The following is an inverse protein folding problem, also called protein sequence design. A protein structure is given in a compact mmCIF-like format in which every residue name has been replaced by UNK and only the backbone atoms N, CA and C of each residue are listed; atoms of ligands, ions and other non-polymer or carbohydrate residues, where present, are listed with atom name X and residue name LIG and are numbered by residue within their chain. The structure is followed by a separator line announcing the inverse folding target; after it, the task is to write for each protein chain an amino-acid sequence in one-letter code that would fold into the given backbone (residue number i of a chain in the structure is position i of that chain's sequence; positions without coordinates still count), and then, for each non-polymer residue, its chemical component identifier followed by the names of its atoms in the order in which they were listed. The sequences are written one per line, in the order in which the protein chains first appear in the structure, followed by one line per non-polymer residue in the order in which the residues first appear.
data_IF_288524929809
#
_entry.id   IF_288524929809
#
_cell.length_a   1.000
_cell.length_b   1.000
_cell.length_c   1.000
_cell.angle_alpha   90.00
_cell.angle_beta   90.00
_cell.angle_gamma   90.00
#
_symmetry.space_group_name_H-M   'P 1'
#
loop_
_entity.id
_entity.type
_entity.pdbx_description
1 polymer ?
#
# COMPACT_ATOMS: atom_id res chain seq x y z
N UNK A 1 74.91 21.15 8.40
CA UNK A 1 73.45 21.74 7.53
C UNK A 1 72.94 20.93 6.47
N UNK A 2 71.96 20.22 6.84
CA UNK A 2 70.91 19.58 5.84
C UNK A 2 69.73 19.92 6.71
N UNK A 3 69.01 20.27 5.67
CA UNK A 3 68.01 20.96 5.99
C UNK A 3 66.40 20.46 4.83
N UNK A 4 65.83 19.31 5.77
CA UNK A 4 64.90 18.77 4.95
C UNK A 4 63.47 19.54 4.89
N UNK A 5 63.74 19.98 3.63
CA UNK A 5 62.07 20.92 3.17
C UNK A 5 61.32 19.97 3.81
N UNK A 6 59.87 20.72 4.82
CA UNK A 6 58.65 20.09 5.14
C UNK A 6 57.38 20.50 3.90
N UNK A 7 57.93 20.38 2.68
CA UNK A 7 56.83 20.83 1.80
C UNK A 7 55.62 19.88 1.04
N UNK A 8 55.85 18.45 1.76
CA UNK A 8 55.08 17.40 1.16
C UNK A 8 54.02 17.01 1.57
N UNK A 9 54.00 17.38 2.96
CA UNK A 9 52.43 16.67 3.41
C UNK A 9 51.20 17.59 3.59
N UNK A 10 51.49 18.42 3.12
CA UNK A 10 50.38 19.58 2.93
C UNK A 10 49.10 19.63 1.64
N UNK A 11 49.51 18.34 1.04
CA UNK A 11 48.51 18.38 -0.26
C UNK A 11 47.70 17.22 -0.62
N UNK A 12 48.04 16.21 0.97
CA UNK A 12 47.51 14.47 0.62
C UNK A 12 45.84 15.11 1.55
N UNK A 13 45.97 15.68 2.60
CA UNK A 13 44.96 15.57 3.43
C UNK A 13 43.33 16.71 2.89
N UNK A 14 43.50 17.63 1.66
CA UNK A 14 42.38 17.95 1.17
C UNK A 14 41.43 16.47 0.16
N UNK A 15 42.58 15.82 -0.60
CA UNK A 15 42.06 14.80 -1.66
C UNK A 15 41.35 13.74 -0.72
N UNK A 16 42.12 13.10 0.61
CA UNK A 16 41.29 12.35 1.04
C UNK A 16 39.70 12.56 1.69
N UNK A 17 39.65 14.33 1.96
CA UNK A 17 38.14 14.84 2.08
C UNK A 17 37.26 14.80 0.90
N UNK A 18 37.90 15.05 -0.22
CA UNK A 18 37.05 15.69 -1.40
C UNK A 18 36.78 13.84 -1.87
N UNK A 19 37.18 12.69 -1.30
CA UNK A 19 37.09 11.07 -2.17
C UNK A 19 36.02 10.75 -0.86
N UNK A 20 35.88 11.32 0.47
CA UNK A 20 34.75 11.10 1.44
C UNK A 20 33.26 11.64 1.10
N UNK A 21 33.35 12.94 -0.01
CA UNK A 21 32.43 13.51 0.05
C UNK A 21 31.16 13.27 -1.46
N UNK A 22 31.90 12.29 -2.22
CA UNK A 22 30.99 11.67 -3.56
C UNK A 22 30.37 10.67 -2.98
N UNK A 23 29.29 10.53 -2.12
CA UNK A 23 28.65 9.66 -1.59
C UNK A 23 27.84 8.46 -2.74
N UNK A 24 28.05 7.13 -1.66
CA UNK A 24 27.38 5.71 -2.65
C UNK A 24 26.33 5.85 -3.09
N UNK A 25 25.57 6.64 -2.16
CA UNK A 25 24.07 6.91 -2.68
C UNK A 25 23.33 7.44 -3.95
N UNK A 26 24.13 8.65 -4.22
CA UNK A 26 23.30 9.42 -5.35
C UNK A 26 23.18 8.56 -6.95
N UNK A 27 21.88 9.11 -7.32
CA UNK A 27 21.50 9.03 -8.38
C UNK A 27 23.05 8.83 -9.73
N UNK A 28 22.75 7.54 -10.21
CA UNK A 28 24.37 7.96 -11.30
C UNK A 28 23.54 7.02 -12.32
N UNK A 29 23.63 7.96 -13.42
CA UNK A 29 22.97 6.99 -14.59
C UNK A 29 23.92 5.85 -15.28
N UNK A 30 25.35 6.49 -15.10
CA UNK A 30 26.20 5.28 -15.32
C UNK A 30 26.69 4.03 -14.61
N UNK A 31 25.87 4.08 -13.36
CA UNK A 31 25.72 3.29 -12.52
C UNK A 31 25.20 1.85 -13.44
N UNK A 32 26.11 0.91 -13.15
CA UNK A 32 25.90 -0.69 -14.04
C UNK A 32 25.39 -1.89 -13.00
N UNK A 33 25.56 -1.10 -11.58
CA UNK A 33 24.50 -1.81 -10.76
C UNK A 33 23.20 -2.62 -10.76
N UNK A 34 23.49 -4.03 -10.37
CA UNK A 34 21.89 -4.51 -10.26
C UNK A 34 22.03 -5.22 -8.76
N UNK A 35 20.78 -4.47 -8.15
CA UNK A 35 20.68 -5.21 -6.90
C UNK A 35 20.13 -6.87 -6.74
N UNK A 36 19.65 -7.27 -8.03
CA UNK A 36 19.48 -8.50 -7.95
C UNK A 36 20.59 -9.06 -7.87
N UNK A 37 21.61 -8.81 -9.20
CA UNK A 37 22.60 -9.46 -9.83
C UNK A 37 23.75 -9.97 -8.31
N UNK A 38 23.63 -9.12 -7.21
CA UNK A 38 24.66 -9.47 -6.15
C UNK A 38 23.79 -9.86 -5.14
N UNK A 39 22.33 -10.49 -5.00
CA UNK A 39 21.87 -11.04 -4.05
C UNK A 39 21.31 -10.32 -3.03
N UNK A 40 21.00 -9.19 -2.98
CA UNK A 40 20.39 -8.48 -2.34
C UNK A 40 18.77 -8.35 -2.31
N UNK A 41 18.12 -8.82 -3.89
CA UNK A 41 16.76 -9.12 -3.66
C UNK A 41 16.58 -10.64 -4.44
N UNK A 42 15.84 -11.08 -3.71
CA UNK A 42 15.35 -12.89 -3.93
C UNK A 42 14.52 -12.68 -5.16
N UNK A 43 15.19 -13.00 -6.02
CA UNK A 43 14.43 -12.67 -7.43
C UNK A 43 13.31 -13.22 -7.87
N UNK A 44 12.93 -14.66 -7.09
CA UNK A 44 11.71 -15.24 -7.51
C UNK A 44 10.84 -14.62 -6.16
N UNK A 45 10.99 -13.92 -5.64
CA UNK A 45 9.97 -13.83 -4.54
C UNK A 45 10.05 -12.43 -4.25
N UNK A 46 10.60 -11.60 -4.67
CA UNK A 46 10.84 -10.46 -4.09
C UNK A 46 9.36 -9.27 -4.21
N UNK A 47 8.87 -9.56 -5.65
CA UNK A 47 7.92 -8.87 -5.39
C UNK A 47 6.39 -9.41 -5.54
N UNK A 48 5.02 -9.33 -5.44
CA UNK A 48 5.39 -7.89 -3.89
C UNK A 48 5.72 -8.23 -2.44
N UNK A 49 5.43 -9.56 -2.40
CA UNK A 49 5.39 -9.72 -0.30
C UNK A 49 7.30 -10.04 -0.45
N UNK A 50 7.67 -10.50 -1.06
CA UNK A 50 9.42 -10.17 -0.16
C UNK A 50 9.88 -8.67 0.13
N UNK A 51 9.12 -8.01 -0.74
CA UNK A 51 9.88 -6.56 -0.96
C UNK A 51 9.14 -5.98 0.41
N UNK A 52 8.02 -6.13 0.56
CA UNK A 52 7.06 -4.90 1.56
C UNK A 52 8.09 -6.08 3.49
N UNK A 53 8.23 -7.43 2.99
CA UNK A 53 8.20 -7.56 3.77
C UNK A 53 10.13 -7.41 4.95
N UNK A 54 11.04 -6.83 3.80
CA UNK A 54 12.12 -6.53 3.97
C UNK A 54 11.74 -4.96 4.39
N UNK A 55 11.29 -4.49 3.35
CA UNK A 55 11.49 -2.67 3.75
C UNK A 55 10.52 -2.63 5.04
N UNK A 56 9.44 -3.69 5.59
CA UNK A 56 9.22 -3.15 6.94
C UNK A 56 10.19 -3.01 8.27
N UNK A 57 10.91 -4.69 7.89
CA UNK A 57 11.73 -4.95 8.92
C UNK A 57 12.70 -3.91 8.98
N UNK A 58 13.51 -3.53 7.99
CA UNK A 58 14.55 -2.43 8.20
C UNK A 58 14.50 -1.50 6.93
N UNK A 59 13.88 -0.30 6.55
CA UNK A 59 13.66 0.31 4.65
C UNK A 59 15.00 0.99 4.70
N UNK A 60 15.67 1.48 6.17
CA UNK A 60 16.81 2.22 6.06
C UNK A 60 17.96 1.73 5.78
N UNK A 61 18.13 0.24 5.31
CA UNK A 61 18.86 -0.37 4.63
C UNK A 61 18.54 -0.45 2.80
N UNK A 62 17.62 0.42 2.37
CA UNK A 62 17.29 0.23 1.22
C UNK A 62 18.34 1.42 0.71
N UNK A 63 18.26 2.53 1.50
CA UNK A 63 18.86 3.69 1.03
C UNK A 63 20.40 3.54 0.66
N UNK A 64 20.68 2.69 1.08
CA UNK A 64 21.92 2.16 0.16
C UNK A 64 21.96 2.09 -1.15
N UNK A 65 20.92 1.37 -1.89
CA UNK A 65 21.03 1.18 -3.16
C UNK A 65 19.78 2.45 -3.77
N UNK A 66 19.04 2.50 -2.96
CA UNK A 66 18.02 3.53 -3.79
C UNK A 66 17.95 5.19 -3.92
N UNK A 67 18.98 5.75 -2.58
CA UNK A 67 19.06 7.22 -2.11
C UNK A 67 18.55 6.95 -0.79
N UNK A 68 18.82 8.02 -0.50
CA UNK A 68 18.24 8.71 0.75
C UNK A 68 17.23 9.37 1.04
N UNK A 69 16.62 9.53 0.04
CA UNK A 69 15.31 10.39 -0.64
C UNK A 69 14.74 8.91 -1.57
N UNK A 70 14.97 7.63 -1.24
CA UNK A 70 14.31 6.68 -1.92
C UNK A 70 13.95 6.84 -3.93
N UNK A 71 14.85 7.83 -4.14
CA UNK A 71 13.91 8.27 -5.38
C UNK A 71 14.74 7.07 -6.31
N UNK A 72 15.74 6.38 -5.86
CA UNK A 72 15.82 5.48 -6.99
C UNK A 72 17.60 5.36 -7.02
N UNK A 73 19.01 6.14 -6.60
CA UNK A 73 20.06 5.91 -6.16
C UNK A 73 20.59 5.37 -7.68
N UNK A 74 21.58 4.39 -6.87
CA UNK A 74 22.68 3.69 -7.59
C UNK A 74 21.70 2.20 -8.53
N UNK A 75 20.01 2.22 -7.68
CA UNK A 75 19.27 1.17 -8.23
C UNK A 75 18.93 1.34 -9.44
N UNK A 76 18.35 2.85 -9.43
CA UNK A 76 17.60 3.32 -10.58
C UNK A 76 16.03 2.65 -10.24
N UNK A 77 15.65 2.33 -9.06
CA UNK A 77 14.49 1.91 -8.90
C UNK A 77 13.82 3.01 -7.86
N UNK A 78 13.16 3.95 -8.34
CA UNK A 78 12.51 4.54 -6.99
C UNK A 78 10.86 3.68 -6.54
N UNK A 79 11.26 4.26 -5.09
CA UNK A 79 9.38 3.84 -4.38
C UNK A 79 8.45 3.98 -5.20
N UNK A 80 8.38 5.41 -6.25
CA UNK A 80 7.42 6.06 -6.53
C UNK A 80 6.83 5.37 -8.05
N UNK A 81 7.85 4.14 -8.33
CA UNK A 81 7.17 3.23 -9.72
C UNK A 81 5.84 2.59 -9.33
N UNK A 82 5.92 1.97 -7.79
CA UNK A 82 5.05 1.37 -7.42
C UNK A 82 4.19 1.73 -6.38
N UNK A 83 4.43 3.11 -6.03
CA UNK A 83 4.16 3.71 -4.48
C UNK A 83 3.33 5.26 -5.33
N UNK A 84 2.82 5.44 -4.50
CA UNK A 84 2.20 7.31 -4.63
C UNK A 84 2.45 7.95 -4.27
N UNK A 85 3.37 8.59 -4.01
CA UNK A 85 3.67 9.64 -3.60
C UNK A 85 5.10 9.30 -2.62
N UNK A 86 5.16 8.33 -1.52
CA UNK A 86 6.67 8.00 -0.95
C UNK A 86 6.24 6.58 -0.23
N UNK A 87 6.95 6.19 0.35
CA UNK A 87 7.49 4.67 0.23
C UNK A 87 6.79 3.99 1.21
N UNK A 88 4.83 4.75 1.53
CA UNK A 88 4.44 4.26 2.90
C UNK A 88 3.00 3.82 1.85
N UNK A 89 2.82 4.95 0.92
CA UNK A 89 1.61 4.45 0.49
C UNK A 89 1.59 4.26 -0.96
N UNK A 90 0.60 3.39 -1.21
CA UNK A 90 0.26 2.79 -2.51
C UNK A 90 -0.67 3.60 -3.25
N UNK A 91 -1.44 4.07 -2.90
CA UNK A 91 -2.90 4.67 -3.05
C UNK A 91 -2.59 6.51 -2.81
N UNK A 92 -3.05 7.42 -3.65
CA UNK A 92 -2.91 8.65 -3.54
C UNK A 92 -2.64 9.28 -2.14
N UNK A 93 -2.07 9.70 -1.77
CA UNK A 93 -1.63 10.74 -0.15
C UNK A 93 -2.80 11.19 -0.20
N UNK A 94 -3.60 11.49 -0.13
CA UNK A 94 -4.72 12.67 0.14
C UNK A 94 -5.95 11.07 0.66
N UNK A 95 -5.83 9.96 0.22
CA UNK A 95 -6.61 9.11 0.94
C UNK A 95 -6.20 8.49 2.56
N UNK A 96 -5.28 8.76 2.51
CA UNK A 96 -4.67 8.38 4.23
C UNK A 96 -5.48 6.88 4.49
N UNK A 97 -5.65 7.28 5.76
CA UNK A 97 -6.24 5.74 6.41
C UNK A 97 -7.57 5.16 5.96
N UNK A 98 -8.31 6.27 5.03
CA UNK A 98 -9.54 6.12 4.11
C UNK A 98 -9.83 5.72 2.87
N UNK A 99 -8.39 4.58 3.00
CA UNK A 99 -8.26 4.04 1.54
C UNK A 99 -9.55 3.58 0.75
N UNK A 100 -10.33 2.79 1.88
CA UNK A 100 -11.72 2.43 1.23
C UNK A 100 -12.91 3.48 0.73
N UNK A 101 -13.03 4.50 1.62
CA UNK A 101 -13.84 5.50 1.27
C UNK A 101 -13.53 6.26 -0.05
N UNK A 102 -12.46 6.56 -0.42
CA UNK A 102 -11.89 7.05 -1.29
C UNK A 102 -12.01 6.34 -2.83
N UNK A 103 -11.52 5.21 -2.49
CA UNK A 103 -11.74 4.76 -3.62
C UNK A 103 -12.94 4.43 -4.76
N UNK A 104 -13.94 3.99 -3.78
CA UNK A 104 -15.78 4.23 -4.70
C UNK A 104 -15.19 5.53 -5.57
N UNK A 105 -15.18 6.60 -4.89
CA UNK A 105 -15.48 7.63 -5.61
C UNK A 105 -14.15 7.87 -7.02
N UNK A 106 -12.96 7.34 -6.95
CA UNK A 106 -12.07 7.67 -7.68
C UNK A 106 -12.37 6.38 -9.07
N UNK A 107 -12.48 5.23 -8.53
CA UNK A 107 -13.72 4.16 -9.13
C UNK A 107 -14.70 4.41 -10.24
N UNK A 108 -14.96 5.28 -9.81
CA UNK A 108 -16.29 5.99 -10.60
C UNK A 108 -15.95 7.43 -11.64
N UNK A 109 -14.76 7.99 -10.87
CA UNK A 109 -14.51 8.81 -12.14
C UNK A 109 -13.49 8.63 -12.58
N UNK A 110 -12.35 7.12 -12.46
CA UNK A 110 -10.72 7.09 -13.37
C UNK A 110 -11.30 5.90 -13.81
N UNK A 111 -12.55 4.65 -13.08
CA UNK A 111 -12.38 3.13 -13.65
C UNK A 111 -11.20 2.61 -12.86
N UNK A 112 -11.40 1.50 -13.42
CA UNK A 112 -10.10 0.22 -12.72
C UNK A 112 -8.90 0.00 -13.59
N UNK A 113 -8.37 0.87 -14.20
CA UNK A 113 -7.00 0.67 -15.17
C UNK A 113 -6.34 0.53 -14.40
N UNK A 114 -5.86 1.29 -13.51
CA UNK A 114 -4.87 1.98 -12.52
C UNK A 114 -4.97 0.77 -11.55
N UNK A 115 -5.77 -0.25 -11.32
CA UNK A 115 -6.19 -1.21 -10.15
C UNK A 115 -5.73 -2.39 -11.17
N UNK A 116 -6.04 -2.66 -12.49
CA UNK A 116 -5.55 -3.88 -13.17
C UNK A 116 -3.91 -4.58 -13.63
N UNK A 117 -2.92 -4.12 -12.18
CA UNK A 117 -1.96 -4.31 -12.55
C UNK A 117 -1.49 -5.90 -11.99
N UNK A 118 -0.19 -6.38 -12.09
CA UNK A 118 0.27 -7.79 -11.57
C UNK A 118 0.56 -7.62 -10.03
N UNK A 119 0.61 -6.83 -9.85
CA UNK A 119 1.67 -6.17 -8.47
C UNK A 119 0.75 -6.02 -7.17
N UNK A 120 -0.32 -5.35 -7.40
CA UNK A 120 -1.75 -4.60 -6.40
C UNK A 120 -2.48 -5.43 -6.18
N UNK A 121 -3.40 -5.46 -7.47
CA UNK A 121 -4.96 -5.77 -7.02
C UNK A 121 -5.24 -7.29 -7.81
N UNK A 122 -4.37 -7.24 -9.47
CA UNK A 122 -4.16 -8.36 -10.21
C UNK A 122 -4.41 -7.79 -11.56
N UNK A 123 -4.26 -8.72 -12.32
CA UNK A 123 -4.89 -8.14 -13.94
C UNK A 123 -6.23 -8.55 -13.91
N UNK A 124 -6.73 -9.44 -12.97
CA UNK A 124 -8.18 -9.91 -12.59
C UNK A 124 -8.96 -9.40 -11.69
N UNK A 125 -8.33 -8.54 -10.83
CA UNK A 125 -8.94 -7.77 -9.40
C UNK A 125 -9.10 -9.35 -8.71
N UNK A 126 -8.61 -10.38 -8.95
CA UNK A 126 -8.99 -11.39 -7.90
C UNK A 126 -7.61 -11.25 -6.75
N UNK A 127 -7.11 -10.35 -6.54
CA UNK A 127 -6.09 -10.27 -5.19
C UNK A 127 -4.78 -10.27 -5.43
N UNK A 128 -3.76 -10.11 -4.69
CA UNK A 128 -2.84 -10.15 -4.71
C UNK A 128 -2.30 -10.45 -3.16
N UNK A 129 -1.44 -11.77 -3.15
CA UNK A 129 -1.16 -12.21 -1.78
C UNK A 129 0.15 -11.07 -0.98
N UNK A 130 -0.20 -10.59 -0.09
CA UNK A 130 0.93 -9.83 0.42
C UNK A 130 0.71 -8.69 -0.31
N UNK A 131 -0.44 -7.97 -1.06
CA UNK A 131 -0.10 -6.98 -1.54
C UNK A 131 -2.11 -6.36 -1.71
N UNK A 132 -2.47 -6.02 -2.49
CA UNK A 132 -3.86 -5.71 -2.61
C UNK A 132 -4.94 -7.06 -2.38
N UNK A 133 -6.42 -6.54 -1.78
CA UNK A 133 -7.22 -7.29 -1.82
C UNK A 133 -8.22 -7.14 -2.91
N UNK A 134 -9.23 -8.80 -3.56
CA UNK A 134 -9.37 -8.95 -4.47
C UNK A 134 -10.90 -7.98 -4.71
N UNK A 135 -11.56 -7.68 -5.72
CA UNK A 135 -12.77 -6.97 -5.88
C UNK A 135 -13.86 -7.92 -4.29
N UNK A 136 -13.99 -9.07 -4.84
CA UNK A 136 -15.17 -10.01 -4.33
C UNK A 136 -14.88 -10.04 -2.67
N UNK A 137 -13.57 -9.38 -1.93
CA UNK A 137 -13.81 -9.31 -0.80
C UNK A 137 -14.07 -8.24 0.33
N UNK A 138 -14.55 -7.25 -0.89
CA UNK A 138 -15.56 -6.33 -0.09
C UNK A 138 -16.93 -6.54 -1.29
N UNK A 139 -16.99 -6.14 -2.04
CA UNK A 139 -17.73 -6.89 -3.69
C UNK A 139 -18.31 -7.75 -3.41
N UNK A 140 -19.59 -8.26 -2.41
CA UNK A 140 -20.18 -9.75 -2.20
C UNK A 140 -21.16 -10.21 -3.51
N UNK A 141 -21.69 -8.66 -3.95
CA UNK A 141 -22.65 -8.82 -5.19
C UNK A 141 -22.10 -8.96 -6.61
N UNK A 142 -20.64 -8.74 -6.77
CA UNK A 142 -20.02 -8.25 -7.74
C UNK A 142 -19.43 -6.78 -7.57
N UNK A 143 -18.93 -6.19 -8.80
CA UNK A 143 -17.62 -5.51 -8.70
C UNK A 143 -18.66 -3.84 -8.04
N UNK A 144 -19.70 -3.44 -8.56
CA UNK A 144 -20.22 -2.63 -8.00
C UNK A 144 -21.52 -2.57 -6.58
N UNK A 145 -21.43 -3.63 -6.11
CA UNK A 145 -22.64 -4.65 -4.98
C UNK A 145 -21.58 -4.83 -4.12
N UNK A 146 -21.38 -4.25 -2.54
CA UNK A 146 -20.74 -4.40 -1.29
C UNK A 146 -21.64 -5.79 -0.45
N UNK A 147 -22.99 -5.80 -0.83
CA UNK A 147 -23.71 -6.48 -0.15
C UNK A 147 -23.99 -7.60 -1.39
N UNK A 148 -24.67 -8.73 -1.22
CA UNK A 148 -24.52 -10.13 -2.15
C UNK A 148 -26.03 -9.79 -2.98
N UNK A 149 -25.59 -10.16 -3.88
CA UNK A 149 -26.07 -9.91 -5.35
C UNK A 149 -27.61 -10.95 -5.14
N UNK A 150 -27.66 -11.49 -4.54
CA UNK A 150 -29.85 -11.83 -4.36
C UNK A 150 -30.55 -11.19 -3.66
N UNK A 151 -29.81 -10.01 -2.98
CA UNK A 151 -30.94 -8.99 -2.46
C UNK A 151 -30.58 -7.67 -3.09
N UNK A 152 -31.61 -7.34 -4.00
CA UNK A 152 -31.84 -5.82 -5.21
C UNK A 152 -32.22 -4.88 -3.98
N UNK A 153 -32.29 -5.46 -2.47
CA UNK A 153 -33.09 -4.40 -1.47
C UNK A 153 -32.22 -3.11 -0.79
N UNK A 154 -30.92 -3.33 -1.38
CA UNK A 154 -29.53 -3.04 -0.42
C UNK A 154 -29.16 -1.78 -1.17
N UNK A 155 -29.42 -0.99 -2.27
CA UNK A 155 -29.39 -0.15 -3.19
C UNK A 155 -30.30 1.29 -2.91
N UNK A 156 -30.96 0.70 -1.94
CA UNK A 156 -32.13 2.25 -1.11
C UNK A 156 -32.61 1.48 0.24
N UNK A 157 -31.38 1.52 1.15
CA UNK A 157 -31.85 1.37 2.25
C UNK A 157 -32.87 3.17 3.22
N UNK A 158 -34.22 3.01 2.63
CA UNK A 158 -34.75 3.71 2.82
C UNK A 158 -35.84 3.43 4.48
N UNK A 159 -36.49 3.74 5.06
CA UNK A 159 -36.97 3.71 6.46
C UNK A 159 -37.95 2.33 6.21
N UNK A 160 -38.24 2.57 4.52
CA UNK A 160 -39.26 1.50 4.18
C UNK A 160 -39.12 -0.31 3.39
N UNK A 161 -37.57 -0.39 3.98
CA UNK A 161 -36.91 -1.29 3.45
C UNK A 161 -36.20 -2.21 4.67
N UNK A 162 -36.42 -1.83 5.80
CA UNK A 162 -35.78 -2.86 6.82
C UNK A 162 -36.43 -4.05 6.86
N UNK A 163 -37.62 -4.26 6.63
CA UNK A 163 -38.13 -5.71 6.57
C UNK A 163 -37.23 -6.82 5.37
N UNK A 164 -36.60 -6.41 4.86
CA UNK A 164 -35.54 -7.36 3.49
C UNK A 164 -33.72 -7.45 4.47
N UNK A 165 -33.93 -6.41 5.08
CA UNK A 165 -32.31 -6.51 5.84
C UNK A 165 -32.69 -7.50 6.94
N UNK A 166 -33.73 -6.92 7.96
CA UNK A 166 -34.29 -8.02 8.71
C UNK A 166 -34.51 -9.50 8.49
N UNK A 167 -34.79 -9.62 7.42
CA UNK A 167 -35.00 -10.99 6.93
C UNK A 167 -33.38 -11.88 6.92
N UNK A 168 -32.84 -11.36 6.00
CA UNK A 168 -31.34 -11.41 5.54
C UNK A 168 -30.64 -11.80 6.76
N UNK A 169 -30.51 -10.57 7.73
CA UNK A 169 -29.66 -11.13 8.91
C UNK A 169 -30.15 -12.56 10.07
N UNK A 170 -31.81 -12.48 10.03
CA UNK A 170 -32.84 -13.48 10.88
C UNK A 170 -32.22 -14.35 10.10
N UNK A 171 -31.98 -15.10 8.37
CA UNK A 171 -31.71 -15.90 7.56
C UNK A 171 -30.27 -16.25 7.84
N UNK A 172 -29.22 -15.55 7.55
CA UNK A 172 -27.98 -15.18 7.64
C UNK A 172 -26.97 -15.76 9.00
N UNK A 173 -27.24 -14.87 9.56
CA UNK A 173 -26.54 -14.28 11.19
C UNK A 173 -26.06 -13.48 10.68
N UNK A 174 -25.35 -12.56 11.81
CA UNK A 174 -24.43 -11.31 11.50
C UNK A 174 -22.61 -11.87 10.91
N UNK A 175 -22.32 -12.87 11.00
CA UNK A 175 -21.33 -13.15 11.02
C UNK A 175 -20.44 -12.77 10.24
N UNK A 176 -21.04 -12.73 8.85
CA UNK A 176 -20.17 -12.55 7.76
C UNK A 176 -20.44 -10.85 7.77
N UNK A 177 -20.83 -9.99 8.23
CA UNK A 177 -21.36 -8.37 8.83
C UNK A 177 -20.25 -8.18 9.48
N UNK A 178 -19.72 -8.72 10.39
CA UNK A 178 -18.92 -8.37 11.53
C UNK A 178 -17.23 -8.49 10.75
N UNK A 179 -16.96 -7.31 9.85
CA UNK A 179 -15.35 -7.16 9.63
C UNK A 179 -15.39 -5.92 9.82
N UNK A 180 -13.84 -5.89 9.83
CA UNK A 180 -13.32 -4.60 10.48
C UNK A 180 -12.87 -3.97 9.31
N UNK A 181 -13.77 -3.70 8.15
CA UNK A 181 -13.53 -2.67 7.18
C UNK A 181 -15.21 -1.74 7.07
N UNK A 182 -15.85 -2.66 6.65
CA UNK A 182 -17.86 -1.69 6.69
C UNK A 182 -18.68 -1.79 8.39
N UNK A 183 -18.37 -2.87 8.96
CA UNK A 183 -19.28 -2.40 10.27
C UNK A 183 -18.51 -2.81 11.44
N UNK A 184 -17.55 -2.81 11.33
CA UNK A 184 -16.69 -3.33 12.77
C UNK A 184 -17.16 -4.49 12.87
N UNK A 185 -15.31 -4.96 14.04
CA UNK A 185 -15.91 -6.61 14.50
C UNK A 185 -16.65 -6.85 15.39
N UNK A 186 -17.41 -5.79 15.89
CA UNK A 186 -18.39 -5.87 16.81
C UNK A 186 -19.57 -5.12 16.25
N UNK A 187 -19.47 -4.63 14.68
CA UNK A 187 -20.68 -4.03 14.24
C UNK A 187 -21.46 -2.86 14.89
N UNK A 188 -20.22 -1.99 15.27
CA UNK A 188 -20.32 -0.29 15.83
C UNK A 188 -20.27 0.57 14.65
N UNK A 189 -19.71 -0.22 13.65
CA UNK A 189 -19.63 0.69 12.35
C UNK A 189 -18.29 1.24 11.99
N UNK A 190 -17.83 1.52 11.08
CA UNK A 190 -16.87 2.09 10.55
C UNK A 190 -16.89 3.73 9.98
N UNK A 191 -16.17 4.67 10.19
CA UNK A 191 -16.12 5.59 10.09
C UNK A 191 -15.78 5.85 8.61
N UNK A 192 -16.69 6.63 7.51
CA UNK A 192 -16.14 6.45 6.14
C UNK A 192 -16.36 5.63 5.50
N UNK A 193 -17.04 4.37 6.44
CA UNK A 193 -17.64 3.29 5.32
C UNK A 193 -18.99 2.81 6.27
N UNK A 194 -19.18 1.89 6.45
CA UNK A 194 -20.75 1.20 7.03
C UNK A 194 -21.20 1.49 8.16
N UNK A 195 -22.21 2.01 8.38
CA UNK A 195 -23.06 2.34 9.60
C UNK A 195 -23.32 1.20 10.53
N UNK A 196 -23.45 1.72 11.60
CA UNK A 196 -23.69 0.53 13.00
C UNK A 196 -24.50 -0.46 13.27
N UNK A 197 -24.85 -1.53 13.56
CA UNK A 197 -25.79 -1.75 14.17
C UNK A 197 -26.82 -1.22 15.48
N UNK A 198 -25.83 -0.65 16.09
CA UNK A 198 -26.35 0.36 17.33
C UNK A 198 -27.55 1.32 16.12
N UNK A 199 -27.17 1.86 15.67
CA UNK A 199 -27.77 3.39 14.87
C UNK A 199 -29.41 2.78 14.99
N UNK A 200 -29.78 1.75 14.44
CA UNK A 200 -31.06 1.01 14.81
C UNK A 200 -31.73 -0.07 15.89
N UNK A 201 -30.30 -0.37 16.18
CA UNK A 201 -30.42 -1.44 17.50
C UNK A 201 -30.09 -1.07 18.29
N UNK A 202 -31.04 -0.34 18.88
CA UNK A 202 -30.43 0.47 20.55
C UNK A 202 -30.79 -0.21 21.74
N UNK A 203 -31.52 -1.56 21.74
CA UNK A 203 -31.86 -2.95 22.43
C UNK A 203 -31.53 -4.13 22.15
N UNK A 204 -31.29 -4.77 23.11
CA UNK A 204 -30.61 -6.19 22.88
C UNK A 204 -30.50 -6.82 21.13
N UNK A 205 -29.06 -6.14 20.81
CA UNK A 205 -29.14 -7.14 18.78
C UNK A 205 -28.34 -8.56 19.57
N UNK A 206 -27.85 -8.57 20.45
CA UNK A 206 -27.29 -9.82 20.60
C UNK A 206 -28.00 -11.24 20.57
#
# INVERSE_FOLDING_TARGET
MSSIRPFILGLWLPALVAFGLAGCGDSNSQSTFSADSHGAHVVATWLPGGHSAAATTNISACAECHGSDYAGGISKVACTQCHMGDQQHVHPLFWGDYTYSHHAVYVAESGIAACTNIYCHGKSLTGVTGSGPSCSSCHLGGPMQIHPASIAVWKNVTSSNQSSHGVYVLTNGITTCANVVCHGANLEGVSGSGMSCQSCHTLNWQ
#
